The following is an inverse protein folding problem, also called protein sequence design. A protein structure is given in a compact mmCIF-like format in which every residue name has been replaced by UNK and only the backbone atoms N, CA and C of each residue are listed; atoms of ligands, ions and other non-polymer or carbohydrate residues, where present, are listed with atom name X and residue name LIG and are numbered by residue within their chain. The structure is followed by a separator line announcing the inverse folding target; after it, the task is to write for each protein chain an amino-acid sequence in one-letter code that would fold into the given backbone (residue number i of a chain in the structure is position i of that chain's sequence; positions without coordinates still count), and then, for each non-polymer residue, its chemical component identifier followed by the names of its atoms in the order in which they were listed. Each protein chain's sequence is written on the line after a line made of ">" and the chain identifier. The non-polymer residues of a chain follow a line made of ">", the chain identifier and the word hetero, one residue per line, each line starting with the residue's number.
data_IF_288551649605
#
_entry.id   IF_288551649605
#
_cell.length_a   1.000
_cell.length_b   1.000
_cell.length_c   1.000
_cell.angle_alpha   90.00
_cell.angle_beta   90.00
_cell.angle_gamma   90.00
#
_symmetry.space_group_name_H-M   'P 1'
#
loop_
_entity.id
_entity.type
_entity.pdbx_description
1 polymer ?
#
# COMPACT_ATOMS: atom_id res chain seq x y z
N UNK A 1 7.34 -4.79 -1.46
CA UNK A 1 7.05 -5.82 -0.10
C UNK A 1 5.97 -4.92 0.76
N UNK A 2 5.32 -4.72 1.57
CA UNK A 2 4.62 -3.79 2.26
C UNK A 2 4.14 -4.21 3.66
N UNK A 3 2.94 -3.15 4.59
CA UNK A 3 2.62 -3.91 5.80
C UNK A 3 1.55 -3.06 5.66
N UNK A 4 0.51 -3.56 6.44
CA UNK A 4 -0.91 -3.19 6.67
C UNK A 4 -1.16 -3.58 8.10
N UNK A 5 -1.62 -2.43 9.02
CA UNK A 5 -2.45 -2.39 10.62
C UNK A 5 -3.52 -2.63 10.40
N UNK A 6 -4.27 -2.47 11.04
CA UNK A 6 -5.76 -2.41 11.34
C UNK A 6 -6.08 -2.04 13.14
N UNK A 7 -6.90 -1.60 13.55
CA UNK A 7 -7.35 -1.83 14.84
C UNK A 7 -9.09 -1.38 15.08
N UNK A 8 -9.70 -2.57 15.56
CA UNK A 8 -11.40 -2.18 15.50
C UNK A 8 -11.73 -1.24 16.60
N UNK A 9 -12.98 -0.55 16.48
CA UNK A 9 -13.80 0.06 17.39
C UNK A 9 -13.17 0.10 18.92
N UNK A 10 -13.38 -1.63 19.25
CA UNK A 10 -12.86 -2.00 21.33
C UNK A 10 -11.63 -1.49 21.05
N UNK A 11 -10.60 -1.43 20.26
CA UNK A 11 -9.24 -1.42 20.82
C UNK A 11 -8.89 0.23 21.08
N UNK A 12 -9.41 1.14 19.75
CA UNK A 12 -9.13 2.34 19.49
C UNK A 12 -9.55 3.43 20.20
N UNK A 13 -8.96 4.90 20.39
CA UNK A 13 -8.91 5.74 21.70
C UNK A 13 -10.52 6.15 21.44
N UNK A 14 -11.10 6.38 19.93
CA UNK A 14 -12.14 6.99 19.48
C UNK A 14 -13.48 6.17 19.17
N UNK A 15 -13.21 4.85 19.39
CA UNK A 15 -14.17 3.92 19.01
C UNK A 15 -14.77 3.62 17.51
N UNK A 16 -13.62 4.29 16.84
CA UNK A 16 -13.86 4.40 15.37
C UNK A 16 -12.83 3.04 14.99
N UNK A 17 -12.93 2.37 13.90
CA UNK A 17 -12.13 1.63 13.29
C UNK A 17 -10.80 2.12 12.36
N UNK A 18 -9.77 1.89 12.62
CA UNK A 18 -8.31 2.52 12.21
C UNK A 18 -7.56 1.65 11.20
N UNK A 19 -7.05 1.81 10.33
CA UNK A 19 -6.99 1.10 9.03
C UNK A 19 -5.11 2.01 8.55
N UNK A 20 -4.33 1.01 8.61
CA UNK A 20 -3.11 1.80 7.66
C UNK A 20 -2.18 1.06 6.52
N UNK A 21 -1.52 1.35 5.72
CA UNK A 21 -0.38 0.61 5.04
C UNK A 21 0.56 1.70 4.49
N UNK A 22 1.74 0.65 4.05
CA UNK A 22 2.88 1.20 3.57
C UNK A 22 3.18 0.41 2.17
N UNK A 23 3.19 0.51 1.11
CA UNK A 23 3.80 -0.03 0.24
C UNK A 23 4.78 0.20 -0.81
N UNK A 24 5.49 -1.27 -0.14
CA UNK A 24 6.69 -0.83 -0.98
C UNK A 24 7.08 -1.78 -2.55
N UNK A 25 7.60 -0.46 -2.97
CA UNK A 25 7.82 -0.86 -4.65
C UNK A 25 9.20 -0.26 -4.98
N UNK A 26 9.55 -0.54 -6.32
CA UNK A 26 10.76 0.12 -6.83
C UNK A 26 10.78 1.27 -6.75
N UNK A 27 11.77 2.23 -5.96
CA UNK A 27 12.10 3.79 -6.27
C UNK A 27 11.78 4.47 -7.44
N UNK A 28 11.87 3.66 -8.46
CA UNK A 28 11.99 5.00 -10.05
C UNK A 28 9.80 4.05 -10.63
N UNK A 29 9.45 3.47 -9.69
CA UNK A 29 8.09 2.92 -10.43
C UNK A 29 7.18 4.33 -9.97
N UNK A 30 6.41 5.03 -10.68
CA UNK A 30 5.14 6.04 -10.35
C UNK A 30 4.42 4.92 -9.36
N UNK A 31 4.06 5.41 -8.48
CA UNK A 31 2.94 5.22 -7.50
C UNK A 31 2.03 6.24 -7.37
N UNK A 32 0.57 6.19 -7.53
CA UNK A 32 -0.05 7.54 -7.29
C UNK A 32 -1.54 6.96 -6.89
N UNK A 33 -1.54 8.12 -6.33
CA UNK A 33 -3.54 8.27 -5.93
C UNK A 33 -4.45 9.00 -7.08
N UNK A 34 -5.32 7.74 -7.01
CA UNK A 34 -6.55 8.13 -7.94
C UNK A 34 -8.05 7.51 -7.33
N UNK A 35 -8.89 9.06 -7.91
CA UNK A 35 -10.12 9.00 -7.89
C UNK A 35 -10.55 8.39 -8.91
N UNK A 36 -11.66 7.50 -8.45
CA UNK A 36 -12.67 6.99 -9.90
C UNK A 36 -13.97 6.49 -9.49
N UNK A 37 -14.76 8.04 -10.79
CA UNK A 37 -16.19 8.02 -9.98
C UNK A 37 -16.56 6.58 -10.04
N UNK A 38 -18.51 6.40 -9.48
CA UNK A 38 -18.89 5.03 -9.58
C UNK A 38 -19.78 5.46 -10.76
N UNK A 39 -19.50 4.49 -11.81
CA UNK A 39 -20.46 4.28 -13.35
C UNK A 39 -21.30 3.09 -13.24
N UNK A 40 -22.29 3.63 -14.12
CA UNK A 40 -22.69 2.28 -14.67
C UNK A 40 -22.75 1.61 -15.96
N UNK A 41 -22.57 0.51 -16.06
CA UNK A 41 -22.17 0.23 -17.28
C UNK A 41 -23.16 -0.71 -18.71
N UNK A 42 -23.67 -0.51 -19.45
CA UNK A 42 -24.52 -1.15 -20.35
C UNK A 42 -24.04 -2.71 -20.68
N UNK A 43 -24.07 -3.88 -19.94
CA UNK A 43 -23.67 -5.13 -20.30
C UNK A 43 -23.65 -5.75 -21.64
N UNK A 44 -24.05 -5.02 -22.47
CA UNK A 44 -24.62 -5.39 -23.79
C UNK A 44 -23.31 -5.12 -24.88
N UNK A 45 -23.34 -3.64 -24.23
CA UNK A 45 -22.14 -2.58 -25.11
C UNK A 45 -20.57 -3.56 -24.59
N UNK A 46 -20.44 -3.64 -23.16
CA UNK A 46 -19.33 -3.53 -22.30
C UNK A 46 -19.26 -5.12 -21.53
N UNK A 47 -19.21 -6.35 -22.03
CA UNK A 47 -19.40 -7.70 -21.43
C UNK A 47 -18.53 -8.05 -20.33
N UNK A 48 -17.23 -7.67 -20.77
CA UNK A 48 -15.65 -7.84 -19.89
C UNK A 48 -15.33 -6.41 -19.79
N UNK A 49 -14.94 -6.31 -18.63
CA UNK A 49 -13.50 -5.88 -18.29
C UNK A 49 -12.31 -6.61 -18.01
N UNK A 50 -10.99 -5.54 -18.63
CA UNK A 50 -9.61 -5.61 -19.05
C UNK A 50 -9.03 -5.51 -17.90
N UNK A 51 -8.40 -6.20 -16.84
CA UNK A 51 -7.50 -6.33 -16.44
C UNK A 51 -6.43 -6.00 -16.51
N UNK A 52 -5.28 -6.17 -15.75
CA UNK A 52 -3.45 -6.21 -16.15
C UNK A 52 -3.41 -7.22 -16.77
N UNK A 53 -3.58 -8.71 -16.91
CA UNK A 53 -2.95 -9.13 -18.09
C UNK A 53 -4.40 -10.50 -18.41
N UNK A 54 -5.71 -10.21 -17.58
CA UNK A 54 -7.04 -11.45 -18.06
C UNK A 54 -7.94 -10.15 -18.35
N UNK A 55 -9.33 -11.03 -18.82
CA UNK A 55 -10.39 -10.45 -19.11
C UNK A 55 -11.47 -11.09 -18.46
N UNK A 56 -12.47 -10.28 -17.20
CA UNK A 56 -13.25 -10.59 -16.47
C UNK A 56 -14.44 -10.25 -16.72
N UNK A 57 -15.59 -10.74 -16.86
CA UNK A 57 -16.99 -10.12 -16.35
C UNK A 57 -17.16 -9.02 -15.67
N UNK A 58 -17.85 -8.03 -16.87
CA UNK A 58 -18.01 -7.00 -16.26
C UNK A 58 -19.20 -6.91 -15.10
N UNK A 59 -20.08 -5.79 -14.34
CA UNK A 59 -20.74 -5.50 -13.66
C UNK A 59 -21.83 -4.88 -13.97
N UNK A 60 -23.04 -4.38 -14.03
CA UNK A 60 -23.82 -3.11 -14.20
C UNK A 60 -23.59 -1.83 -13.59
N UNK A 61 -22.97 -1.69 -12.45
CA UNK A 61 -22.77 -0.70 -11.50
C UNK A 61 -21.18 -0.95 -11.00
N UNK A 62 -19.75 -0.21 -10.74
CA UNK A 62 -19.15 0.04 -9.83
C UNK A 62 -19.06 1.15 -8.92
N UNK A 63 -18.90 0.79 -8.07
CA UNK A 63 -18.74 1.96 -7.02
C UNK A 63 -17.43 2.54 -7.11
N UNK A 64 -18.19 4.26 -6.35
CA UNK A 64 -16.67 4.69 -6.02
C UNK A 64 -15.83 4.85 -5.27
N UNK A 65 -14.19 4.80 -6.24
CA UNK A 65 -12.90 4.48 -5.01
C UNK A 65 -12.07 5.71 -5.05
N UNK A 66 -11.23 5.49 -4.13
CA UNK A 66 -9.85 5.97 -4.51
C UNK A 66 -8.80 4.85 -4.18
N UNK A 67 -7.91 4.80 -5.00
CA UNK A 67 -6.82 3.74 -5.13
C UNK A 67 -5.15 4.57 -4.92
N UNK A 68 -4.40 3.58 -4.50
CA UNK A 68 -3.12 4.10 -4.93
C UNK A 68 -2.40 3.25 -5.19
N UNK A 69 -2.21 3.26 -6.90
CA UNK A 69 -2.19 2.13 -7.97
C UNK A 69 -0.52 2.37 -8.46
N UNK A 70 0.34 1.35 -8.89
CA UNK A 70 1.26 1.85 -9.93
C UNK A 70 0.87 1.89 -11.04
N UNK A 71 1.38 3.39 -12.14
CA UNK A 71 1.06 4.04 -12.96
C UNK A 71 0.81 2.48 -14.52
N UNK A 72 1.65 1.58 -14.23
CA UNK A 72 1.15 0.92 -15.23
C UNK A 72 0.49 -0.68 -15.33
N UNK A 73 0.07 -0.41 -13.68
CA UNK A 73 -1.00 -1.83 -13.47
C UNK A 73 -2.86 -1.07 -13.66
N UNK A 74 -3.70 -2.14 -14.02
CA UNK A 74 -5.19 -1.63 -13.73
C UNK A 74 -5.01 -1.67 -12.51
N UNK A 75 -4.76 -2.62 -11.78
CA UNK A 75 -4.76 -2.87 -9.76
C UNK A 75 -3.93 -1.84 -9.21
N UNK A 76 -4.63 -1.61 -7.74
CA UNK A 76 -3.84 -0.96 -6.86
C UNK A 76 -3.29 -1.90 -5.82
N UNK A 77 -3.00 -1.12 -4.82
CA UNK A 77 -1.78 -1.88 -3.38
C UNK A 77 -2.62 -1.60 -2.80
N UNK A 78 -3.61 -0.37 -2.33
CA UNK A 78 -4.61 -0.23 -1.46
C UNK A 78 -5.69 0.95 -2.16
N UNK A 79 -6.59 0.76 -1.56
CA UNK A 79 -7.67 1.92 -1.71
C UNK A 79 -8.75 2.09 -0.60
N UNK A 80 -9.45 2.44 -0.68
CA UNK A 80 -11.18 2.54 -0.27
C UNK A 80 -12.34 2.88 -1.24
N UNK A 81 -13.43 2.83 -0.52
CA UNK A 81 -14.81 3.20 -1.39
C UNK A 81 -15.40 3.83 -0.32
N UNK A 82 -16.86 4.41 -1.18
CA UNK A 82 -17.72 5.34 -0.78
C UNK A 82 -18.27 4.87 0.28
N UNK A 83 -17.90 3.12 0.63
CA UNK A 83 -19.18 2.65 1.80
C UNK A 83 -18.02 2.62 3.11
N UNK A 84 -16.44 3.35 2.80
CA UNK A 84 -15.89 2.65 3.75
C UNK A 84 -15.37 1.78 4.11
N UNK A 85 -15.39 1.14 3.17
CA UNK A 85 -14.52 -0.52 3.00
C UNK A 85 -13.20 -0.10 2.41
N UNK A 86 -12.34 -0.70 3.27
CA UNK A 86 -10.56 -0.12 2.91
C UNK A 86 -9.65 -1.58 2.86
N UNK A 87 -9.21 -2.14 1.46
CA UNK A 87 -8.17 -2.99 1.59
C UNK A 87 -6.98 -2.53 1.45
N UNK A 88 -6.01 -3.54 1.47
CA UNK A 88 -4.61 -3.39 1.60
C UNK A 88 -3.90 -5.30 1.44
N UNK A 89 -2.92 -5.09 0.10
CA UNK A 89 -2.21 -6.70 0.47
C UNK A 89 -1.14 -6.41 0.39
N UNK A 90 -0.41 -7.19 0.50
CA UNK A 90 1.26 -8.01 0.66
C UNK A 90 1.27 -9.17 -0.05
N UNK A 91 2.66 -8.64 -0.71
CA UNK A 91 3.25 -10.32 -1.42
C UNK A 91 3.42 -11.24 -0.19
N UNK A 92 3.07 -12.57 -0.51
CA UNK A 92 3.33 -13.71 0.09
C UNK A 92 4.23 -14.65 -0.43
N UNK A 93 5.55 -14.98 -0.12
CA UNK A 93 5.87 -16.07 -1.22
C UNK A 93 5.19 -17.80 -0.14
N UNK A 94 4.60 -18.38 -1.25
CA UNK A 94 4.35 -19.89 -0.86
C UNK A 94 4.98 -20.94 -1.83
N UNK A 95 4.88 -22.24 -1.11
CA UNK A 95 5.68 -23.28 -1.69
C UNK A 95 4.44 -23.61 -2.76
N UNK A 96 3.39 -23.21 -3.26
CA UNK A 96 2.51 -23.05 -4.41
C UNK A 96 2.96 -22.82 -5.58
N UNK A 97 2.61 -23.12 -6.85
CA UNK A 97 3.15 -23.20 -7.83
C UNK A 97 2.77 -21.37 -8.65
N UNK A 98 3.52 -20.80 -8.86
CA UNK A 98 3.01 -19.47 -9.47
C UNK A 98 2.70 -19.38 -11.00
N UNK A 99 1.49 -18.85 -11.20
CA UNK A 99 0.88 -18.43 -12.74
C UNK A 99 1.84 -16.96 -13.32
N UNK A 100 2.45 -17.96 -14.21
CA UNK A 100 3.73 -16.29 -14.58
C UNK A 100 2.94 -16.04 -15.81
N UNK A 101 1.86 -16.39 -16.73
CA UNK A 101 1.01 -15.61 -17.19
C UNK A 101 -0.48 -16.14 -17.13
N UNK A 102 -1.27 -14.99 -17.71
CA UNK A 102 -2.41 -15.30 -18.09
C UNK A 102 -3.18 -15.38 -16.27
N UNK A 103 -2.79 -14.50 -15.48
CA UNK A 103 -3.05 -14.52 -14.03
C UNK A 103 -3.69 -13.00 -13.29
N UNK A 104 -4.63 -13.65 -12.07
CA UNK A 104 -4.92 -12.00 -11.87
C UNK A 104 -4.26 -11.76 -10.99
N UNK A 105 -3.78 -10.36 -10.63
CA UNK A 105 -2.63 -9.78 -9.76
C UNK A 105 -3.44 -9.74 -8.12
N UNK A 106 -2.97 -9.79 -7.03
CA UNK A 106 -3.58 -9.46 -6.04
C UNK A 106 -4.45 -7.59 -6.06
N UNK A 107 -3.30 -6.85 -7.11
CA UNK A 107 -3.67 -5.46 -6.78
C UNK A 107 -4.99 -5.29 -7.63
N UNK A 108 -5.25 -6.39 -9.11
CA UNK A 108 -6.32 -6.49 -10.03
C UNK A 108 -7.41 -6.68 -8.76
N UNK A 109 -7.53 -7.94 -8.16
CA UNK A 109 -8.39 -8.19 -6.93
C UNK A 109 -8.76 -7.52 -6.10
N UNK A 110 -7.95 -6.87 -5.31
CA UNK A 110 -8.21 -5.48 -4.43
C UNK A 110 -8.85 -4.55 -4.90
N UNK A 111 -9.19 -3.98 -6.04
CA UNK A 111 -9.83 -3.06 -7.09
C UNK A 111 -11.01 -3.61 -7.27
N UNK A 112 -11.09 -4.68 -7.78
CA UNK A 112 -12.09 -5.36 -8.27
C UNK A 112 -13.42 -5.46 -6.70
N UNK A 113 -12.80 -5.78 -5.61
CA UNK A 113 -13.53 -5.99 -4.72
C UNK A 113 -14.08 -4.67 -3.75
N UNK A 114 -13.27 -3.25 -4.34
CA UNK A 114 -13.52 -2.39 -3.48
C UNK A 114 -14.64 -1.66 -4.82
N UNK A 115 -14.61 -1.88 -6.29
CA UNK A 115 -15.76 -1.39 -6.85
C UNK A 115 -16.93 -2.67 -6.88
N UNK A 116 -16.59 -3.13 -6.35
CA UNK A 116 -17.93 -4.41 -6.21
C UNK A 116 -18.90 -5.01 -4.74
N UNK A 117 -17.98 -4.57 -4.07
CA UNK A 117 -18.25 -4.39 -2.54
C UNK A 117 -18.76 -3.84 -1.27
N UNK A 118 -19.65 -4.04 -0.92
CA UNK A 118 -19.83 -2.25 0.42
C UNK A 118 -19.81 -2.96 1.43
N UNK A 119 -19.05 -4.26 2.06
CA UNK A 119 -18.60 -4.59 3.45
C UNK A 119 -17.20 -5.63 3.52
N UNK A 120 -16.40 -5.51 4.30
CA UNK A 120 -15.68 -6.11 4.47
C UNK A 120 -15.72 -7.39 4.70
N UNK A 121 -17.09 -7.80 4.89
CA UNK A 121 -17.35 -9.44 4.77
C UNK A 121 -18.08 -9.63 3.12
N UNK A 122 -18.06 -8.85 2.56
CA UNK A 122 -18.61 -9.01 0.83
C UNK A 122 -17.71 -9.04 0.35
N UNK A 123 -16.15 -8.28 1.10
CA UNK A 123 -15.10 -8.34 0.07
C UNK A 123 -14.75 -9.83 0.30
N UNK A 124 -14.41 -10.30 1.54
CA UNK A 124 -13.76 -11.19 2.03
C UNK A 124 -14.36 -12.67 1.15
N UNK A 125 -15.75 -12.72 1.22
CA UNK A 125 -16.27 -13.53 0.30
C UNK A 125 -16.18 -13.40 -1.16
N UNK A 126 -16.75 -12.30 -1.78
CA UNK A 126 -16.33 -12.00 -2.96
C UNK A 126 -14.40 -12.62 -3.14
N UNK A 127 -13.32 -12.33 -2.81
CA UNK A 127 -11.92 -12.67 -2.86
C UNK A 127 -11.71 -13.97 -2.96
N UNK A 128 -12.43 -14.72 -1.59
CA UNK A 128 -12.32 -16.47 -1.83
C UNK A 128 -12.97 -17.05 -2.86
N UNK A 129 -14.08 -16.69 -3.17
CA UNK A 129 -14.63 -17.04 -4.46
C UNK A 129 -13.85 -17.09 -5.61
N UNK A 130 -13.38 -15.63 -5.91
CA UNK A 130 -12.57 -15.17 -7.20
C UNK A 130 -11.66 -16.06 -7.08
N UNK A 131 -11.31 -15.94 -5.50
CA UNK A 131 -9.61 -16.91 -6.12
C UNK A 131 -9.19 -18.52 -6.22
N UNK A 132 -10.28 -19.08 -5.77
CA UNK A 132 -11.09 -20.06 -6.32
C UNK A 132 -10.94 -20.75 -7.90
N UNK A 133 -11.94 -19.40 -8.54
CA UNK A 133 -12.40 -19.16 -9.81
C UNK A 133 -11.56 -18.92 -10.78
N UNK A 134 -10.35 -17.93 -10.19
CA UNK A 134 -9.48 -17.23 -11.49
C UNK A 134 -8.23 -17.35 -10.81
N UNK A 135 -6.98 -18.17 -11.56
CA UNK A 135 -5.60 -18.34 -10.90
C UNK A 135 -5.08 -16.87 -10.80
N UNK A 136 -4.64 -16.85 -9.25
CA UNK A 136 -3.56 -15.75 -9.19
C UNK A 136 -2.28 -16.05 -10.22
N UNK A 137 -1.58 -14.86 -10.08
CA UNK A 137 -0.69 -14.84 -10.95
C UNK A 137 -0.39 -13.39 -11.91
N UNK A 138 0.51 -13.71 -12.71
CA UNK A 138 0.74 -12.62 -13.41
C UNK A 138 2.19 -11.91 -13.40
N UNK A 139 3.00 -10.96 -13.70
CA UNK A 139 4.31 -10.34 -13.32
C UNK A 139 3.98 -9.07 -12.39
N UNK A 140 4.36 -9.02 -11.17
CA UNK A 140 3.66 -7.60 -10.17
C UNK A 140 5.30 -7.20 -10.56
N UNK A 141 6.39 -7.47 -10.87
CA UNK A 141 7.41 -6.41 -10.64
C UNK A 141 7.79 -5.25 -11.74
N UNK A 142 7.56 -4.39 -11.15
CA UNK A 142 8.38 -3.15 -12.22
C UNK A 142 9.83 -3.28 -13.05
N UNK A 143 9.86 -3.64 -14.08
CA UNK A 143 11.12 -3.87 -14.78
C UNK A 143 12.33 -4.83 -14.61
N UNK A 144 10.86 -5.98 -13.77
CA UNK A 144 11.89 -6.86 -13.33
C UNK A 144 10.73 -8.11 -13.04
N UNK A 145 11.10 -9.33 -13.42
CA UNK A 145 10.51 -10.54 -13.64
C UNK A 145 9.68 -10.86 -11.91
N UNK A 146 8.88 -10.68 -11.71
CA UNK A 146 8.57 -10.99 -9.67
C UNK A 146 6.98 -11.56 -9.66
N UNK A 147 7.08 -12.57 -9.46
CA UNK A 147 5.38 -13.49 -8.93
C UNK A 147 5.83 -13.93 -7.30
N UNK A 148 4.33 -13.65 -7.22
CA UNK A 148 3.73 -13.80 -5.63
C UNK A 148 2.88 -14.52 -5.78
N UNK A 149 2.05 -14.93 -4.20
CA UNK A 149 0.79 -14.57 -4.06
C UNK A 149 0.43 -13.45 -2.97
N UNK A 150 -0.74 -13.94 -2.72
CA UNK A 150 -1.20 -12.62 -1.89
C UNK A 150 -1.99 -12.96 -0.23
N UNK A 151 -1.30 -11.84 0.28
CA UNK A 151 -2.57 -11.60 1.89
C UNK A 151 -2.83 -10.14 1.69
N UNK A 152 -4.87 -10.58 2.26
CA UNK A 152 -4.75 -8.76 2.63
C UNK A 152 -5.33 -8.55 3.51
N UNK A 153 -5.06 -7.78 4.00
CA UNK A 153 -6.45 -7.15 5.12
C UNK A 153 -7.60 -6.10 4.23
N UNK A 154 -8.72 -6.63 5.56
CA UNK A 154 -9.97 -6.10 4.63
C UNK A 154 -10.62 -5.50 6.23
N UNK A 155 -11.16 -4.00 6.13
CA UNK A 155 -12.31 -3.45 7.01
C UNK A 155 -12.77 -2.69 6.85
N UNK A 156 -13.89 -2.82 7.33
CA UNK A 156 -15.19 -1.48 7.20
C UNK A 156 -15.26 -0.76 8.55
N UNK A 157 -16.07 -0.16 8.80
CA UNK A 157 -16.89 0.64 10.50
C UNK A 157 -16.41 -0.17 11.31
N UNK A 158 -17.40 -1.38 10.90
CA UNK A 158 -17.97 -2.65 11.77
C UNK A 158 -16.86 -3.76 12.32
N UNK A 159 -15.89 -4.30 10.82
CA UNK A 159 -15.46 -5.28 10.85
C UNK A 159 -14.06 -5.14 9.60
N UNK A 160 -13.16 -6.41 10.90
CA UNK A 160 -12.12 -6.67 9.89
C UNK A 160 -11.74 -7.84 10.09
N UNK A 161 -11.04 -8.53 8.55
CA UNK A 161 -10.33 -9.74 8.48
C UNK A 161 -9.04 -9.79 7.58
N UNK A 162 -8.75 -10.83 7.99
CA UNK A 162 -7.30 -11.09 7.35
C UNK A 162 -7.81 -12.20 6.50
N UNK A 163 -7.00 -11.92 5.49
CA UNK A 163 -7.52 -13.36 4.52
C UNK A 163 -5.62 -13.56 3.77
N UNK A 164 -5.14 -14.78 3.84
CA UNK A 164 -4.00 -15.00 3.32
C UNK A 164 -4.70 -16.40 2.13
N UNK A 165 -3.03 -16.09 1.76
CA UNK A 165 -3.53 -17.60 0.14
C UNK A 165 -2.44 -18.15 -0.24
N UNK A 166 -2.66 -19.33 -0.98
CA UNK A 166 -1.68 -19.99 -1.65
C UNK A 166 -1.82 -20.84 -2.95
N UNK A 167 -1.64 -20.33 -4.21
CA UNK A 167 -2.51 -20.60 -5.29
C UNK A 167 -3.76 -20.31 -5.00
N UNK A 168 -4.27 -21.03 -5.30
CA UNK A 168 -6.02 -21.43 -5.07
C UNK A 168 -6.50 -21.39 -3.60
N UNK A 169 -5.78 -22.02 -2.89
CA UNK A 169 -6.42 -22.14 -1.43
C UNK A 169 -6.07 -20.81 -0.27
N UNK A 170 -7.13 -20.80 0.83
CA UNK A 170 -7.28 -19.94 1.63
C UNK A 170 -7.40 -20.35 2.83
N UNK A 171 -6.58 -19.23 3.88
CA UNK A 171 -7.40 -19.26 5.08
C UNK A 171 -7.94 -17.81 5.60
N UNK A 172 -8.75 -17.30 6.37
CA UNK A 172 -9.09 -15.99 7.21
C UNK A 172 -9.38 -16.11 8.20
N UNK A 173 -9.00 -15.01 9.19
CA UNK A 173 -9.72 -14.66 10.34
C UNK A 173 -10.28 -13.50 10.34
N UNK A 174 -10.88 -13.63 11.51
CA UNK A 174 -11.65 -11.82 11.89
C UNK A 174 -10.94 -11.49 13.29
N UNK A 175 -10.28 -10.10 12.57
CA UNK A 175 -9.47 -9.40 13.46
C UNK A 175 -10.13 -9.20 15.02
N UNK A 176 -10.40 -9.43 16.24
CA UNK A 176 -10.75 -9.36 17.59
C UNK A 176 -10.31 -7.46 18.16
N UNK A 177 -9.11 -6.86 18.32
CA UNK A 177 -8.43 -5.97 19.13
C UNK A 177 -7.81 -5.32 17.68
N UNK A 178 -6.58 -6.04 17.79
CA UNK A 178 -5.96 -5.15 16.11
C UNK A 178 -4.94 -6.17 15.79
N UNK A 179 -4.15 -6.04 14.49
CA UNK A 179 -3.29 -7.09 13.61
C UNK A 179 -2.60 -6.13 12.44
N UNK A 180 -1.29 -7.07 12.35
CA UNK A 180 -0.45 -6.49 11.53
C UNK A 180 -0.58 -7.61 10.53
N UNK A 181 -0.26 -7.44 9.08
CA UNK A 181 0.04 -8.15 8.09
C UNK A 181 1.31 -7.55 7.44
N UNK A 182 2.19 -8.56 6.90
CA UNK A 182 3.62 -8.53 5.98
C UNK A 182 3.97 -9.40 5.03
N UNK A 183 4.97 -9.08 4.72
CA UNK A 183 5.36 -10.16 3.57
C UNK A 183 5.94 -11.39 4.22
N UNK A 184 4.74 -12.26 4.84
CA UNK A 184 5.00 -13.45 5.35
C UNK A 184 3.53 -14.35 5.17
N UNK A 185 3.32 -14.88 5.19
CA UNK A 185 1.78 -15.70 6.37
C UNK A 185 2.07 -15.66 7.82
N UNK A 186 1.41 -15.89 8.34
CA UNK A 186 0.62 -15.38 9.77
C UNK A 186 -0.24 -16.64 10.38
N UNK A 187 -1.10 -16.76 9.92
CA UNK A 187 -2.37 -17.11 10.19
C UNK A 187 -2.26 -18.92 10.25
N UNK A 188 -1.32 -18.70 11.93
CA UNK A 188 -1.10 -20.57 12.36
C UNK A 188 -2.82 -20.52 13.04
N UNK A 189 -3.86 -20.10 13.03
CA UNK A 189 -5.41 -20.47 13.81
C UNK A 189 -5.78 -19.37 12.13
N UNK A 190 -6.83 -19.80 11.73
CA UNK A 190 -8.26 -19.60 11.22
C UNK A 190 -9.71 -19.57 11.85
N UNK A 191 -10.10 -19.05 11.14
CA UNK A 191 -11.86 -19.25 11.24
C UNK A 191 -12.54 -20.17 10.33
N UNK A 192 -11.75 -19.72 8.76
CA UNK A 192 -12.43 -21.01 7.78
C UNK A 192 -11.33 -21.01 6.86
N UNK A 193 -10.98 -22.32 5.94
CA UNK A 193 -10.49 -22.33 5.10
C UNK A 193 -11.04 -22.52 3.36
N UNK A 194 -10.21 -22.98 2.22
CA UNK A 194 -10.76 -23.26 0.91
C UNK A 194 -10.61 -24.44 1.50
N UNK A 195 -11.35 -25.42 0.72
CA UNK A 195 -11.66 -27.12 0.76
C UNK A 195 -10.57 -27.73 0.08
N UNK A 196 -10.00 -28.67 0.79
CA UNK A 196 -8.99 -29.62 0.14
C UNK A 196 -7.77 -28.83 0.08
N UNK A 197 -7.33 -27.10 1.59
CA UNK A 197 -6.11 -26.90 1.69
C UNK A 197 -5.51 -28.13 2.72
N UNK A 198 -5.59 -28.95 3.30
CA UNK A 198 -5.02 -29.79 4.28
C UNK A 198 -4.78 -30.89 3.31
N UNK A 199 -5.99 -31.30 2.47
CA UNK A 199 -5.39 -32.78 2.03
C UNK A 199 -4.06 -32.30 0.76
N UNK A 200 -4.70 -30.84 0.12
CA UNK A 200 -3.23 -30.85 -0.67
C UNK A 200 -1.65 -30.59 0.05
N UNK A 201 -1.54 -30.26 1.46
CA UNK A 201 -0.51 -29.73 2.32
C UNK A 201 0.11 -31.72 2.56
N UNK A 202 -0.92 -32.33 2.72
CA UNK A 202 -0.60 -34.14 2.97
C UNK A 202 0.35 -34.50 1.83
N UNK A 203 -0.94 -34.13 0.96
CA UNK A 203 -0.47 -34.87 -0.94
C UNK A 203 1.08 -34.55 -1.43
N UNK A 204 1.37 -33.37 -0.68
CA UNK A 204 2.72 -32.47 -1.04
C UNK A 204 3.72 -33.05 0.01
N UNK A 205 3.56 -33.42 1.46
CA UNK A 205 4.07 -34.13 1.81
C UNK A 205 4.72 -33.05 3.05
N UNK A 206 3.88 -32.06 2.72
CA UNK A 206 4.60 -30.27 3.68
C UNK A 206 3.69 -30.71 5.10
N UNK A 207 2.65 -31.70 5.55
CA UNK A 207 2.95 -32.11 6.67
C UNK A 207 2.03 -33.62 6.77
N UNK A 208 2.18 -34.20 7.78
CA UNK A 208 1.46 -36.03 7.81
C UNK A 208 0.29 -36.32 7.91
N UNK A 209 -0.49 -35.60 8.69
CA UNK A 209 -1.81 -35.79 8.95
C UNK A 209 -2.25 -34.66 9.24
N UNK A 210 -3.39 -34.59 9.15
CA UNK A 210 -4.75 -33.21 9.74
C UNK A 210 -4.35 -32.65 11.41
N UNK A 211 -3.97 -33.81 12.19
CA UNK A 211 -3.43 -33.14 12.81
C UNK A 211 -2.51 -32.72 13.27
N UNK A 212 -1.69 -32.80 12.33
CA UNK A 212 -0.13 -32.36 11.96
C UNK A 212 -0.06 -30.59 11.09
N UNK A 213 -1.32 -30.24 11.00
CA UNK A 213 -1.57 -29.30 9.75
C UNK A 213 -1.15 -27.90 10.65
N UNK A 214 -0.12 -27.37 9.92
CA UNK A 214 -0.30 -25.96 10.03
C UNK A 214 -0.08 -24.98 8.86
N UNK A 215 -1.03 -23.95 8.55
CA UNK A 215 -0.96 -23.12 7.42
C UNK A 215 0.66 -22.76 7.04
N UNK A 216 0.69 -22.30 7.97
CA UNK A 216 1.93 -21.12 7.84
C UNK A 216 3.15 -21.95 7.93
N UNK A 217 3.74 -23.23 8.63
CA UNK A 217 4.61 -23.98 8.32
C UNK A 217 4.35 -25.06 6.59
N UNK A 218 3.16 -25.08 6.47
CA UNK A 218 3.12 -26.25 5.28
C UNK A 218 3.20 -25.38 4.17
N UNK A 219 2.67 -24.10 4.14
CA UNK A 219 2.46 -23.50 2.82
C UNK A 219 3.39 -22.35 2.69
N UNK A 220 4.39 -22.00 3.80
CA UNK A 220 5.71 -20.84 3.54
C UNK A 220 6.81 -21.14 2.65
N UNK A 221 7.23 -20.43 1.77
CA UNK A 221 8.52 -20.54 0.58
C UNK A 221 9.36 -19.91 1.78
N UNK A 222 10.36 -20.74 2.51
CA UNK A 222 11.13 -20.22 3.19
C UNK A 222 12.45 -19.50 3.05
N UNK A 223 12.93 -19.21 1.79
CA UNK A 223 14.13 -18.14 1.31
C UNK A 223 13.45 -16.90 1.57
N UNK A 224 12.52 -17.16 0.51
CA UNK A 224 12.11 -15.50 0.17
C UNK A 224 11.53 -14.75 1.28
N UNK A 225 10.87 -15.37 1.63
CA UNK A 225 10.16 -14.94 3.37
C UNK A 225 11.18 -14.51 4.35
N UNK A 226 12.38 -14.99 4.00
CA UNK A 226 13.45 -14.50 5.12
C UNK A 226 14.14 -13.58 4.38
N UNK A 227 14.46 -13.75 3.19
CA UNK A 227 14.78 -12.26 2.99
C UNK A 227 13.89 -10.84 2.95
N UNK A 228 12.60 -11.03 2.74
CA UNK A 228 11.70 -10.11 2.42
C UNK A 228 11.80 -9.51 4.03
N UNK A 229 12.39 -9.87 5.11
CA UNK A 229 11.91 -9.78 6.57
C UNK A 229 10.85 -9.24 6.82
N UNK A 230 9.47 -9.73 6.64
CA UNK A 230 8.10 -9.48 6.65
C UNK A 230 7.93 -10.02 8.16
N UNK A 231 8.73 -10.98 8.52
CA UNK A 231 7.93 -11.34 10.37
C UNK A 231 8.29 -10.20 11.14
N UNK A 232 10.03 -9.62 11.17
CA UNK A 232 10.43 -9.29 11.83
C UNK A 232 9.50 -7.73 11.52
N UNK A 233 9.21 -7.27 10.76
CA UNK A 233 8.31 -5.93 10.99
C UNK A 233 6.53 -6.37 11.27
N UNK A 234 6.12 -7.35 11.28
CA UNK A 234 4.98 -7.81 11.38
C UNK A 234 5.09 -7.52 13.32
N UNK A 235 5.89 -8.59 13.47
CA UNK A 235 6.15 -8.05 15.34
C UNK A 235 6.44 -6.52 15.78
N UNK A 236 7.18 -6.10 14.62
CA UNK A 236 7.61 -4.81 15.24
C UNK A 236 6.12 -4.08 15.13
N UNK A 237 4.84 -4.31 13.91
CA UNK A 237 3.93 -3.72 14.14
C UNK A 237 2.82 -3.66 15.26
N UNK A 238 3.07 -5.31 15.37
CA UNK A 238 2.48 -5.39 16.81
C UNK A 238 2.47 -5.18 18.00
N UNK A 239 4.19 -5.15 18.38
CA UNK A 239 4.40 -4.35 19.41
C UNK A 239 3.84 -2.60 19.89
N UNK A 240 4.13 -2.04 18.45
CA UNK A 240 3.66 -0.65 18.59
C UNK A 240 2.40 -0.72 18.74
N UNK A 241 1.43 -1.50 17.97
CA UNK A 241 -0.13 -1.49 18.24
C UNK A 241 -0.25 -2.26 19.30
N UNK A 242 0.54 -2.85 20.10
CA UNK A 242 0.21 -3.03 21.82
C UNK A 242 0.31 -1.87 22.62
N UNK A 243 0.97 -1.08 22.28
CA UNK A 243 1.33 0.22 23.63
C UNK A 243 0.04 0.83 23.90
N UNK A 244 -0.61 0.43 23.52
CA UNK A 244 -1.99 1.35 24.13
C UNK A 244 -3.11 1.76 22.72
N UNK A 245 -4.25 2.32 23.27
CA UNK A 245 -5.36 2.42 22.54
C UNK A 245 -5.24 3.88 21.28
N UNK A 246 -4.57 3.13 20.54
CA UNK A 246 -4.08 3.91 18.87
C UNK A 246 -5.12 4.83 18.81
N UNK A 247 -4.56 6.03 18.42
CA UNK A 247 -5.14 6.98 17.54
C UNK A 247 -4.59 7.50 15.46
N UNK A 248 -4.98 8.07 15.09
CA UNK A 248 -4.61 8.58 13.41
C UNK A 248 -2.96 8.84 13.59
N UNK A 249 -2.67 9.52 14.84
CA UNK A 249 -1.08 10.43 14.70
C UNK A 249 -0.21 8.56 15.55
N UNK A 250 -0.78 8.20 16.02
CA UNK A 250 -0.53 6.71 16.53
C UNK A 250 0.08 5.81 15.25
N UNK A 251 -0.98 5.60 14.57
CA UNK A 251 -1.16 4.91 13.05
C UNK A 251 0.21 5.56 11.75
N UNK A 252 0.28 7.04 12.25
CA UNK A 252 1.18 7.73 11.19
C UNK A 252 2.62 7.39 12.33
N UNK A 253 2.99 7.40 13.42
CA UNK A 253 4.19 7.20 13.93
C UNK A 253 4.78 5.36 13.29
N UNK A 254 3.83 4.67 13.38
CA UNK A 254 4.18 3.28 13.52
C UNK A 254 4.36 2.66 12.26
N UNK A 255 3.56 3.80 10.94
CA UNK A 255 4.02 4.20 9.52
C UNK A 255 5.48 3.92 8.85
N UNK A 256 6.08 5.24 10.20
CA UNK A 256 7.22 6.14 10.15
C UNK A 256 8.44 5.09 10.71
N UNK A 257 8.63 4.05 11.24
CA UNK A 257 8.95 3.52 12.57
C UNK A 257 9.79 2.81 11.79
N UNK A 258 11.68 2.84 12.58
CA UNK A 258 12.22 2.09 11.48
C UNK A 258 13.35 1.36 12.39
N UNK A 259 13.61 0.07 12.04
CA UNK A 259 14.42 -0.46 12.91
C UNK A 259 16.00 -0.60 13.23
N UNK A 260 16.16 0.88 12.96
CA UNK A 260 17.63 0.99 12.92
C UNK A 260 17.98 2.46 12.05
N UNK A 261 19.39 2.27 11.40
CA UNK A 261 20.13 3.39 10.85
C UNK A 261 19.32 4.01 9.37
N UNK A 262 17.93 3.79 9.66
CA UNK A 262 17.05 4.01 8.29
C UNK A 262 17.15 5.59 8.15
N UNK A 263 16.99 6.20 9.31
CA UNK A 263 16.61 7.77 9.16
C UNK A 263 18.38 8.44 8.68
N UNK A 264 19.14 7.79 8.08
CA UNK A 264 20.20 8.62 7.76
C UNK A 264 20.92 8.35 6.28
N UNK A 265 20.13 7.50 5.84
CA UNK A 265 20.10 6.72 3.97
C UNK A 265 21.20 5.51 4.26
N UNK A 266 20.74 4.88 5.11
CA UNK A 266 20.87 3.18 4.69
C UNK A 266 19.75 2.69 4.55
N UNK A 267 20.31 1.37 3.58
CA UNK A 267 18.94 0.47 3.55
C UNK A 267 18.69 0.09 4.96
N UNK A 268 16.89 -0.28 4.69
CA UNK A 268 16.82 -0.70 6.12
C UNK A 268 15.20 -2.02 5.23
N UNK A 269 15.37 -3.10 5.14
CA UNK A 269 14.63 -3.84 4.34
C UNK A 269 13.61 -4.55 6.21
N UNK A 270 13.79 -4.27 7.47
CA UNK A 270 13.44 -4.39 8.33
C UNK A 270 12.70 -3.48 9.32
N UNK A 271 12.79 -2.35 8.23
CA UNK A 271 11.83 -1.12 8.94
C UNK A 271 10.64 -1.04 8.14
N UNK A 272 9.57 -0.88 9.05
CA UNK A 272 7.94 -0.56 8.31
C UNK A 272 8.29 1.05 7.27
N UNK A 273 9.06 1.77 7.71
CA UNK A 273 9.29 2.44 7.02
C UNK A 273 10.83 1.83 6.16
N UNK A 274 10.44 1.32 4.64
CA UNK A 274 11.17 0.72 4.09
C UNK A 274 12.51 2.11 3.49
N UNK A 275 13.39 1.49 3.61
CA UNK A 275 14.43 2.30 2.53
C UNK A 275 15.38 1.28 1.63
N UNK A 276 14.87 1.81 0.28
CA UNK A 276 15.82 1.34 -0.81
C UNK A 276 17.13 2.02 -0.31
N UNK A 277 18.19 1.01 -0.95
CA UNK A 277 19.71 0.99 -1.11
C UNK A 277 20.64 -0.34 -1.16
N UNK A 278 20.28 -1.56 -1.23
CA UNK A 278 21.03 -2.60 -1.30
C UNK A 278 20.36 -3.33 -2.29
N UNK A 279 20.64 -4.73 -1.97
CA UNK A 279 20.29 -6.20 -3.01
C UNK A 279 18.98 -5.89 -3.33
N UNK A 280 18.08 -6.11 -2.32
CA UNK A 280 16.55 -5.66 -1.86
C UNK A 280 16.43 -4.29 -2.65
N UNK A 281 15.68 -3.70 -3.66
CA UNK A 281 15.90 -2.59 -3.75
C UNK A 281 15.01 -1.95 -3.68
N UNK A 282 13.53 -2.62 -3.32
CA UNK A 282 12.28 -1.40 -2.89
C UNK A 282 12.39 -1.01 -1.58
N UNK A 283 11.60 0.27 -1.81
CA UNK A 283 11.21 1.28 -0.49
C UNK A 283 9.69 1.53 -0.47
N UNK A 284 9.30 2.07 0.85
CA UNK A 284 8.12 2.72 0.41
C UNK A 284 7.48 3.69 -0.61
N UNK A 285 6.77 3.58 -0.95
CA UNK A 285 6.51 3.90 -2.17
C UNK A 285 5.07 5.11 -2.10
N UNK A 286 4.21 4.13 -1.13
CA UNK A 286 2.97 5.59 -0.86
C UNK A 286 2.58 4.96 0.88
N UNK A 287 1.86 5.97 1.01
CA UNK A 287 1.71 5.26 2.68
C UNK A 287 -0.26 5.90 3.01
N UNK A 288 -0.79 5.51 3.52
CA UNK A 288 -2.31 5.87 3.68
C UNK A 288 -2.59 5.42 6.00
N UNK A 289 -3.40 6.16 6.16
CA UNK A 289 -3.94 6.04 7.47
C UNK A 289 -5.43 6.45 7.24
N UNK A 290 -6.79 5.50 7.38
CA UNK A 290 -7.58 5.31 8.11
C UNK A 290 -8.46 5.84 8.84
N UNK A 291 -9.66 6.55 9.54
CA UNK A 291 -10.30 6.68 10.20
C UNK A 291 -11.97 6.33 9.72
N UNK A 292 -12.48 5.01 10.03
CA UNK A 292 -13.29 4.78 9.20
C UNK A 292 -14.74 4.58 10.07
N UNK A 293 -15.53 5.23 9.31
CA UNK A 293 -17.00 5.21 9.96
C UNK A 293 -17.79 5.41 9.02
N UNK A 294 -17.73 4.14 8.08
CA UNK A 294 -19.35 4.09 6.85
C UNK A 294 -19.14 5.41 5.55
N UNK A 295 -19.50 6.09 5.21
CA UNK A 295 -19.30 7.59 4.34
C UNK A 295 -18.82 8.69 4.49
N UNK A 296 -18.89 8.72 6.61
CA UNK A 296 -18.18 10.07 6.61
C UNK A 296 -16.52 9.30 7.00
N UNK A 297 -15.84 8.30 6.69
CA UNK A 297 -14.46 7.85 6.80
C UNK A 297 -13.82 8.95 6.23
N UNK A 298 -12.59 9.27 6.71
CA UNK A 298 -11.24 10.05 6.18
C UNK A 298 -10.34 9.61 6.51
N UNK A 299 -9.04 9.89 5.67
CA UNK A 299 -8.23 9.45 4.90
C UNK A 299 -6.96 10.66 5.27
N UNK A 300 -5.50 9.88 5.68
CA UNK A 300 -4.45 10.96 5.82
C UNK A 300 -3.13 10.02 4.42
N UNK A 301 -3.38 10.71 3.43
CA UNK A 301 -2.27 9.99 2.41
C UNK A 301 -1.17 10.83 2.19
N UNK A 302 0.15 9.74 2.03
CA UNK A 302 0.97 10.83 1.91
C UNK A 302 1.19 10.85 -0.32
N UNK A 303 0.69 10.28 -0.90
CA UNK A 303 0.75 10.55 -2.28
C UNK A 303 1.94 9.93 -3.26
N UNK A 304 3.27 9.77 -1.65
CA UNK A 304 4.44 10.08 -2.16
C UNK A 304 5.16 9.28 -1.37
N UNK A 305 7.01 8.80 -1.95
CA UNK A 305 7.54 7.92 -1.24
C UNK A 305 8.00 8.36 0.32
N UNK A 306 8.47 7.29 1.12
CA UNK A 306 9.03 7.30 2.35
C UNK A 306 8.18 8.36 3.44
N UNK A 307 7.31 7.73 3.85
CA UNK A 307 6.41 8.63 4.75
C UNK A 307 7.06 9.24 6.17
N UNK A 308 8.55 9.00 6.18
CA UNK A 308 9.38 9.12 7.41
C UNK A 308 9.81 10.89 6.96
N UNK A 309 9.93 10.94 5.72
CA UNK A 309 10.23 12.32 4.87
C UNK A 309 8.68 13.22 4.18
N UNK A 310 7.63 11.98 3.83
CA UNK A 310 6.49 13.09 3.17
C UNK A 310 5.35 13.11 4.46
N UNK A 311 4.62 14.05 3.91
CA UNK A 311 3.46 14.25 4.73
C UNK A 311 1.82 13.70 4.65
N UNK A 312 1.58 13.60 5.43
CA UNK A 312 0.54 12.53 5.24
C UNK A 312 -0.75 14.37 5.24
N UNK A 313 -1.37 14.15 4.01
CA UNK A 313 -2.18 15.31 3.70
C UNK A 313 -3.99 14.43 4.89
N UNK A 314 -4.36 15.44 4.62
CA UNK A 314 -6.01 15.05 5.31
C UNK A 314 -6.81 14.98 3.49
N UNK A 315 -7.34 13.75 3.46
CA UNK A 315 -8.45 13.57 2.52
C UNK A 315 -9.98 12.90 2.42
N UNK A 316 -10.78 13.12 1.98
CA UNK A 316 -12.22 13.02 2.22
C UNK A 316 -12.06 12.30 0.64
N UNK A 317 -13.32 10.74 0.30
CA UNK A 317 -13.16 10.74 -1.15
C UNK A 317 -14.05 11.32 -1.48
N UNK A 318 -13.64 11.02 -3.21
CA UNK A 318 -14.22 12.49 -3.93
C UNK A 318 -13.10 13.51 -4.99
N UNK A 319 -13.41 13.98 -5.72
CA UNK A 319 -12.49 15.07 -6.58
C UNK A 319 -11.53 15.68 -6.11
N UNK A 320 -10.65 16.14 -5.58
CA UNK A 320 -9.65 16.81 -5.17
C UNK A 320 -8.22 17.40 -6.73
N UNK A 321 -8.06 18.36 -6.65
CA UNK A 321 -7.40 18.84 -7.55
C UNK A 321 -5.80 18.69 -7.64
N UNK A 322 -5.33 18.02 -6.42
CA UNK A 322 -4.40 17.73 -6.68
C UNK A 322 -4.55 16.11 -6.70
N UNK A 323 -5.68 14.99 -7.15
CA UNK A 323 -5.71 13.68 -6.89
C UNK A 323 -5.79 13.10 -8.48
N UNK A 324 -5.31 13.15 -9.04
CA UNK A 324 -5.48 12.18 -10.59
C UNK A 324 -7.03 11.47 -10.41
N UNK A 325 -7.74 12.13 -11.58
CA UNK A 325 -9.36 11.54 -12.12
C UNK A 325 -8.71 10.29 -12.48
N UNK A 326 -10.19 9.52 -12.69
CA UNK A 326 -10.05 8.47 -14.18
C UNK A 326 -9.60 8.55 -15.39
N UNK A 327 -8.63 8.30 -15.88
CA UNK A 327 -7.66 8.30 -17.40
C UNK A 327 -6.47 9.59 -17.24
N UNK A 328 -6.43 10.34 -16.23
CA UNK A 328 -5.75 11.34 -15.90
C UNK A 328 -4.43 10.67 -15.25
N UNK A 329 -3.82 9.52 -15.88
CA UNK A 329 -2.17 9.23 -15.20
C UNK A 329 -1.44 10.21 -15.36
N UNK A 330 -1.42 10.68 -16.17
CA UNK A 330 -0.29 12.24 -16.49
C UNK A 330 -0.13 13.12 -15.76
N UNK A 331 -1.38 13.17 -14.60
CA UNK A 331 -1.40 14.34 -13.55
C UNK A 331 -0.44 13.67 -12.19
N UNK A 332 -1.34 12.15 -12.03
CA UNK A 332 -0.57 11.43 -10.83
C UNK A 332 0.61 11.17 -10.98
N UNK A 333 1.54 11.31 -12.43
CA UNK A 333 2.88 10.52 -12.73
C UNK A 333 3.76 12.14 -12.19
N UNK A 334 2.88 12.93 -12.73
CA UNK A 334 3.35 14.78 -12.49
C UNK A 334 3.49 14.79 -10.97
N UNK A 335 2.87 14.29 -10.85
CA UNK A 335 2.10 14.97 -8.64
C UNK A 335 3.50 13.93 -8.49
N UNK A 336 3.86 12.62 -8.31
CA UNK A 336 4.65 11.57 -8.23
C UNK A 336 6.14 11.87 -8.06
N UNK A 337 6.34 12.57 -9.50
CA UNK A 337 7.85 12.61 -9.89
C UNK A 337 8.14 13.99 -9.81
N UNK A 338 7.22 15.25 -8.88
CA UNK A 338 7.71 16.59 -8.33
C UNK A 338 8.45 15.96 -7.10
N UNK A 339 7.56 15.03 -6.34
CA UNK A 339 7.93 14.55 -4.47
C UNK A 339 9.38 13.62 -4.85
N UNK A 340 9.39 12.90 -6.09
CA UNK A 340 10.22 12.07 -6.19
C UNK A 340 11.49 12.62 -6.72
N UNK A 341 11.68 13.59 -7.05
CA UNK A 341 13.24 14.69 -8.10
C UNK A 341 13.41 15.07 -6.08
N UNK A 342 12.65 16.01 -5.29
CA UNK A 342 12.75 16.21 -4.13
C UNK A 342 13.03 14.90 -2.81
N UNK A 343 13.01 14.46 -3.01
CA UNK A 343 13.72 13.12 -2.29
C UNK A 343 14.70 12.51 -2.73
N UNK A 344 15.19 12.92 -3.96
CA UNK A 344 16.91 12.47 -4.30
C UNK A 344 17.59 13.45 -3.85
N UNK A 345 17.16 14.54 -3.47
CA UNK A 345 18.15 15.65 -2.34
C UNK A 345 17.78 15.36 -1.59
N UNK A 346 16.78 14.65 -0.88
CA UNK A 346 17.14 14.38 0.82
C UNK A 346 17.65 13.05 1.01
N UNK A 347 17.93 12.05 -0.05
CA UNK A 347 18.37 10.68 0.16
C UNK A 347 20.00 10.90 -0.14
N UNK A 348 20.33 11.72 -1.21
CA UNK A 348 21.53 12.56 -1.15
C UNK A 348 22.38 13.20 0.16
N UNK A 349 21.33 13.77 0.90
CA UNK A 349 21.91 14.78 2.04
C UNK A 349 22.46 15.89 1.43
N UNK A 350 21.82 15.96 0.24
CA UNK A 350 22.01 17.92 -0.28
C UNK A 350 21.00 18.62 0.44
N UNK A 351 19.92 18.41 0.79
CA UNK A 351 18.69 19.34 0.94
C UNK A 351 18.26 18.60 2.82
N UNK A 352 19.07 17.88 3.68
CA UNK A 352 18.56 17.61 4.58
C UNK A 352 18.67 18.49 5.72
N UNK A 353 17.82 19.24 6.39
CA UNK A 353 17.78 20.08 7.75
C UNK A 353 16.84 19.24 8.48
N UNK A 354 17.17 19.16 9.99
CA UNK A 354 15.51 18.30 10.63
C UNK A 354 14.88 19.37 10.43
N UNK A 355 15.38 20.60 10.77
CA UNK A 355 14.54 21.80 10.27
C UNK A 355 13.37 21.77 9.70
N UNK A 356 13.69 21.22 8.46
CA UNK A 356 12.69 21.04 6.96
C UNK A 356 11.27 20.01 7.83
N UNK A 357 12.07 18.98 7.73
CA UNK A 357 11.11 17.70 8.85
C UNK A 357 10.02 18.16 9.91
N UNK A 358 10.50 18.69 10.63
CA UNK A 358 10.25 19.53 11.95
C UNK A 358 8.78 20.82 11.57
N UNK A 359 9.30 21.41 10.61
CA UNK A 359 8.15 22.26 10.00
C UNK A 359 7.53 21.28 9.05
N UNK A 360 7.66 20.70 8.75
CA UNK A 360 6.39 19.94 7.81
C UNK A 360 5.74 19.03 8.80
N UNK A 361 6.29 18.60 9.50
CA UNK A 361 5.89 17.41 10.53
C UNK A 361 4.56 18.83 11.75
N UNK A 362 4.98 19.95 12.11
CA UNK A 362 4.49 20.77 12.51
C UNK A 362 2.92 21.14 11.64
N UNK A 363 3.14 21.55 10.29
CA UNK A 363 2.14 21.08 9.49
C UNK A 363 1.18 20.66 9.38
N UNK A 364 1.64 19.17 9.04
CA UNK A 364 0.55 18.02 9.09
C UNK A 364 -0.32 17.95 10.65
N UNK A 365 0.57 18.41 11.98
CA UNK A 365 -0.48 17.72 13.32
C UNK A 365 -1.20 19.26 13.13
N UNK A 366 -1.35 20.14 12.17
CA UNK A 366 -2.05 21.43 12.45
C UNK A 366 -2.87 21.23 11.71
N UNK A 367 -2.75 20.40 10.09
CA UNK A 367 -3.78 19.91 9.50
C UNK A 367 -4.77 19.02 9.86
N UNK A 368 -4.00 17.95 10.68
CA UNK A 368 -4.82 16.39 11.33
C UNK A 368 -5.88 16.98 12.50
N UNK A 369 -5.31 17.95 13.34
CA UNK A 369 -6.23 18.64 13.92
C UNK A 369 -7.18 19.11 13.85
N UNK A 370 -7.33 20.57 12.77
CA UNK A 370 -8.31 21.12 12.31
C UNK A 370 -8.87 20.06 11.63
N UNK A 371 -8.71 18.77 10.65
CA UNK A 371 -9.63 18.10 9.97
C UNK A 371 -10.20 17.00 10.63
N UNK A 372 -9.66 16.95 11.61
CA UNK A 372 -10.44 15.44 12.61
C UNK A 372 -11.70 16.82 13.37
N UNK A 373 -11.71 18.12 13.49
CA UNK A 373 -12.69 18.88 14.35
C UNK A 373 -13.69 19.63 13.02
N UNK A 374 -13.23 19.42 12.31
CA UNK A 374 -14.13 19.75 11.27
C UNK A 374 -15.30 19.72 10.59
N UNK A 375 -16.22 20.39 10.19
CA UNK A 375 -17.62 19.96 9.65
C UNK A 375 -17.26 18.79 8.73
N UNK A 376 -17.83 18.12 8.15
CA UNK A 376 -17.92 17.32 6.85
C UNK A 376 -17.91 18.67 5.34
N UNK A 377 -18.63 19.91 5.21
CA UNK A 377 -18.51 20.69 4.44
C UNK A 377 -17.13 20.94 4.06
N UNK A 378 -16.46 21.50 5.69
CA UNK A 378 -15.09 22.33 5.62
C UNK A 378 -14.20 21.17 5.38
N UNK A 379 -14.01 20.04 5.51
CA UNK A 379 -13.40 18.98 5.17
C UNK A 379 -12.47 18.84 3.80
N UNK A 380 -13.14 19.40 3.07
CA UNK A 380 -12.71 19.71 1.98
C UNK A 380 -12.27 20.42 1.63
N UNK A 381 -12.38 21.68 1.88
CA UNK A 381 -11.37 22.80 1.77
C UNK A 381 -9.87 22.34 2.52
N UNK A 382 -10.35 22.19 3.49
CA UNK A 382 -9.20 21.83 4.40
C UNK A 382 -8.12 20.83 3.86
N UNK A 383 -8.79 19.64 3.11
CA UNK A 383 -8.19 18.76 1.85
C UNK A 383 -7.41 19.38 1.17
N UNK A 384 -8.04 20.35 -0.02
CA UNK A 384 -7.21 20.94 -0.54
C UNK A 384 -6.24 22.01 -0.25
N UNK A 385 -6.40 22.70 0.62
CA UNK A 385 -5.57 23.80 0.96
C UNK A 385 -4.00 22.93 1.70
N UNK A 386 -4.26 21.84 2.56
CA UNK A 386 -2.70 20.77 3.14
C UNK A 386 -2.47 20.04 1.66
N UNK A 387 -2.96 19.89 0.12
CA UNK A 387 -2.12 19.49 -0.58
C UNK A 387 -1.89 20.71 -1.37
N UNK A 388 -2.09 21.82 -1.67
CA UNK A 388 -2.11 22.39 -2.24
C UNK A 388 -0.28 23.39 -1.19
N UNK A 389 -0.29 23.01 0.27
CA UNK A 389 0.50 24.12 0.99
C UNK A 389 2.19 22.94 0.93
N UNK A 390 1.44 21.84 0.70
CA UNK A 390 2.26 20.58 0.73
C UNK A 390 3.65 20.36 -0.96
N UNK A 391 2.55 20.84 -1.62
CA UNK A 391 2.79 21.20 -3.55
C UNK A 391 3.66 22.52 -3.75
N UNK A 392 3.53 23.40 -2.62
CA UNK A 392 4.46 24.87 -2.49
C UNK A 392 5.63 24.23 -1.83
N UNK A 393 5.66 23.44 -0.42
CA UNK A 393 6.82 23.35 0.39
C UNK A 393 7.55 22.12 -0.44
N UNK A 394 7.31 21.36 -1.04
CA UNK A 394 7.97 20.59 -2.30
C UNK A 394 8.72 21.66 -3.25
N UNK A 395 7.81 22.41 -3.91
CA UNK A 395 8.15 23.12 -4.84
C UNK A 395 9.22 24.28 -4.55
N UNK A 396 9.52 25.06 -3.07
CA UNK A 396 10.50 26.05 -2.54
C UNK A 396 11.26 25.20 -2.54
N UNK A 397 11.50 23.86 -1.90
CA UNK A 397 12.33 23.17 -1.67
C UNK A 397 12.90 22.37 -2.87
N UNK A 398 12.64 22.71 -3.92
CA UNK A 398 13.28 21.99 -5.23
C UNK A 398 13.50 23.13 -6.09
N UNK A 399 13.10 24.28 -5.63
CA UNK A 399 13.94 25.96 -6.37
C UNK A 399 15.18 26.00 -5.21
N UNK A 400 15.31 25.95 -3.91
CA UNK A 400 16.17 26.05 -3.26
C UNK A 400 17.62 25.10 -3.49
N UNK A 401 17.15 23.98 -4.12
CA UNK A 401 18.04 23.68 -4.48
C UNK A 401 18.69 23.34 -6.15
N UNK A 402 17.95 24.19 -7.18
CA UNK A 402 18.11 24.03 -7.95
C UNK A 402 19.95 24.29 -8.70
N UNK A 403 20.29 25.07 -7.75
CA UNK A 403 21.86 25.26 -7.98
C UNK A 403 22.44 24.09 -6.79
N UNK A 404 21.81 23.57 -6.74
CA UNK A 404 23.30 22.18 -5.88
C UNK A 404 22.89 21.06 -6.36
N UNK A 405 24.46 20.08 -6.84
CA UNK A 405 24.21 19.15 -7.29
C UNK A 405 23.82 18.29 -6.65
N UNK A 406 23.31 17.06 -6.86
CA UNK A 406 22.81 15.82 -6.47
C UNK A 406 23.99 15.24 -5.96
N UNK A 407 24.74 14.61 -5.19
CA UNK A 407 25.87 13.91 -4.65
C UNK A 407 25.86 13.01 -3.83
N UNK A 408 25.74 11.95 -3.85
CA UNK A 408 25.63 10.42 -2.84
C UNK A 408 26.49 10.94 -2.15
N UNK A 409 26.62 11.06 -0.59
CA UNK A 409 27.97 10.93 0.18
C UNK A 409 27.78 10.35 1.43
N UNK A 410 26.85 10.04 1.44
CA UNK A 410 26.20 9.32 2.49
C UNK A 410 25.90 7.75 2.17
N UNK A 411 26.03 6.72 3.35
CA UNK A 411 25.56 5.37 3.34
C UNK A 411 27.43 4.88 2.61
N UNK A 412 27.17 3.24 2.76
CA UNK A 412 28.22 2.37 1.86
C UNK A 412 28.57 2.78 0.54
N UNK A 413 29.72 2.25 -0.36
CA UNK A 413 29.84 2.60 -1.91
C UNK A 413 28.79 1.52 -2.66
N UNK A 414 28.34 0.79 -2.13
CA UNK A 414 26.88 -0.24 -2.95
C UNK A 414 25.81 0.80 -2.89
N UNK A 415 25.49 1.72 -1.38
CA UNK A 415 24.46 2.76 -1.62
C UNK A 415 24.36 3.39 -2.55
N UNK A 416 25.55 4.07 -2.36
CA UNK A 416 25.82 5.09 -3.25
C UNK A 416 25.85 4.87 -5.27
N UNK A 417 25.92 3.87 -5.42
CA UNK A 417 25.95 3.57 -6.86
C UNK A 417 24.98 3.13 -7.05
N UNK A 418 23.76 2.38 -5.87
CA UNK A 418 22.25 2.45 -5.97
C UNK A 418 22.01 3.57 -6.29
N UNK A 419 21.81 4.33 -5.93
CA UNK A 419 21.43 5.86 -6.08
C UNK A 419 21.59 6.77 -6.74
N UNK A 420 22.79 6.57 -7.08
CA UNK A 420 23.11 6.94 -8.62
C UNK A 420 22.37 7.16 -9.58
N UNK A 421 22.75 5.59 -9.74
CA UNK A 421 21.81 4.95 -11.22
C UNK A 421 20.56 4.64 -11.33
N UNK A 422 19.50 5.13 -9.87
CA UNK A 422 18.13 4.96 -9.98
C UNK A 422 17.96 6.86 -10.50
N UNK A 423 18.85 7.50 -9.94
CA UNK A 423 18.54 9.22 -10.39
C UNK A 423 18.74 9.12 -11.12
N UNK A 424 19.86 8.73 -12.11
CA UNK A 424 20.54 8.81 -13.70
C UNK A 424 18.88 8.29 -14.37
N UNK A 425 18.23 7.03 -14.05
CA UNK A 425 17.21 6.70 -14.69
C UNK A 425 15.63 7.69 -14.48
N UNK A 426 15.50 7.96 -13.02
CA UNK A 426 14.87 9.00 -13.07
C UNK A 426 14.45 10.18 -14.14
N UNK A 427 16.06 10.74 -14.45
CA UNK A 427 16.13 12.01 -14.91
C UNK A 427 16.04 11.34 -16.47
N UNK A 428 16.46 10.22 -17.08
CA UNK A 428 16.32 9.59 -18.11
C UNK A 428 14.28 9.83 -18.57
N UNK A 429 13.64 9.17 -17.52
CA UNK A 429 12.22 8.95 -17.55
C UNK A 429 11.55 10.73 -17.92
N UNK A 430 11.98 11.47 -16.95
CA UNK A 430 11.84 12.52 -17.34
C UNK A 430 12.42 13.46 -18.27
N UNK A 431 13.22 13.17 -18.92
CA UNK A 431 13.49 13.58 -20.58
C UNK A 431 12.93 12.56 -21.34
N UNK A 432 11.83 11.92 -21.68
CA UNK A 432 10.84 10.91 -22.21
C UNK A 432 9.71 11.74 -22.18
N UNK A 433 9.20 11.98 -20.76
CA UNK A 433 7.81 12.32 -20.49
C UNK A 433 7.62 13.87 -21.30
N UNK A 434 9.26 14.64 -20.80
CA UNK A 434 8.94 15.88 -21.61
C UNK A 434 9.03 16.19 -22.98
N UNK A 435 9.59 15.09 -23.75
CA UNK A 435 9.28 15.02 -25.48
C UNK A 435 8.37 14.70 -26.38
N UNK A 436 6.92 14.16 -25.53
CA UNK A 436 5.90 13.33 -25.55
C UNK A 436 5.08 14.76 -25.16
N UNK A 437 4.85 16.26 -24.69
CA UNK A 437 4.84 16.99 -24.57
C UNK A 437 4.90 17.95 -25.91
#
# INVERSE_FOLDING_TARGET
>A
MCDTIVATPAYTKNGKMLFAKNSDRSPNEPQFLQHIPAKDYDLQKTPTLTLTYVAVPQVEHTFEITISRPSWMWGAEFGFNEFGLNIGNEAVFTKEKYVKTDGVTGMDMLRLALERCRSAKEALDFLTEFIEKYPQGGNCGYGKKFYYHNSFLIADSSDAYVLETAGKYWVWKKVKDFFAISNCLCLESYDACSAGLVENAIKNGWCKSKTDFNFVKCYTEPLFTKFAKGRERRVKAMELLGEGSPDVKKFISILRSHAGKAERGYQEVGSICMHAGGVIGDQTTASYVAEIDGADSVYFVTGASLPCISLFKPYVLGKNEHVAEDGEDKKGVGYWLTHEKMLRYFISGTLLTNEIIEKGRAAENEWIDRFLSATKEDRVAISEDAFEQDERLVLKQLDDARTKQISFTRGGAYYRIFWKNKTKKLYEFIKKENKEK
#
